data_IF_408835084233
#
_entry.id   IF_408835084233
#
_cell.length_a   1.000
_cell.length_b   1.000
_cell.length_c   1.000
_cell.angle_alpha   90.00
_cell.angle_beta   90.00
_cell.angle_gamma   90.00
#
_symmetry.space_group_name_H-M   'P 1'
#
loop_
_entity.id
_entity.type
_entity.pdbx_description
1 polymer ?
#
# COMPACT_ATOMS: atom_id res chain seq x y z
N UNK A 1 -44.45 -18.60 16.53
CA UNK A 1 -44.43 -19.54 16.78
C UNK A 1 -44.97 -19.74 15.04
N UNK A 2 -44.72 -19.88 13.74
CA UNK A 2 -45.62 -20.66 12.40
C UNK A 2 -45.37 -21.53 12.13
N UNK A 3 -46.87 -22.11 12.18
CA UNK A 3 -47.00 -23.66 11.56
C UNK A 3 -48.26 -23.73 10.58
N UNK A 4 -47.47 -24.66 9.49
CA UNK A 4 -48.75 -24.91 8.80
C UNK A 4 -49.20 -24.20 7.71
N UNK A 5 -47.61 -23.27 7.09
CA UNK A 5 -48.34 -22.24 6.58
C UNK A 5 -47.63 -22.37 5.04
N UNK A 6 -48.03 -21.65 4.27
CA UNK A 6 -47.75 -21.82 2.42
C UNK A 6 -47.97 -20.02 2.44
N UNK A 7 -46.60 -19.83 2.18
CA UNK A 7 -46.06 -18.50 1.53
C UNK A 7 -45.12 -18.44 -0.07
N UNK A 8 -45.75 -18.13 -0.63
CA UNK A 8 -45.79 -17.97 -2.10
C UNK A 8 -45.41 -16.96 -3.26
N UNK A 9 -44.87 -16.90 -4.13
CA UNK A 9 -45.08 -15.94 -5.21
C UNK A 9 -44.47 -14.08 -4.54
N UNK A 10 -44.08 -14.10 -3.97
CA UNK A 10 -43.84 -12.54 -2.91
C UNK A 10 -42.41 -11.90 -3.62
N UNK A 11 -42.20 -10.80 -3.29
CA UNK A 11 -41.21 -10.24 -4.03
C UNK A 11 -41.11 -9.64 -3.09
N UNK A 12 -39.85 -9.16 -1.93
CA UNK A 12 -39.54 -8.74 -0.64
C UNK A 12 -38.43 -8.17 -1.12
N UNK A 13 -37.56 -6.83 -0.02
CA UNK A 13 -36.64 -6.52 -0.11
C UNK A 13 -36.06 -6.98 1.30
N UNK A 14 -36.10 -7.40 1.70
CA UNK A 14 -35.20 -7.94 3.46
C UNK A 14 -35.74 -9.77 3.68
N UNK A 15 -36.44 -10.27 2.71
CA UNK A 15 -37.03 -11.49 2.82
C UNK A 15 -38.03 -11.30 4.06
N UNK A 16 -38.42 -12.76 4.36
CA UNK A 16 -39.66 -12.66 5.67
C UNK A 16 -39.49 -12.30 7.13
N UNK A 17 -38.24 -12.75 7.16
CA UNK A 17 -37.51 -12.29 8.70
C UNK A 17 -36.75 -11.60 8.98
N UNK A 18 -36.40 -9.94 8.88
CA UNK A 18 -35.39 -8.95 8.90
C UNK A 18 -35.03 -9.31 10.53
N UNK A 19 -33.52 -10.25 10.61
CA UNK A 19 -33.31 -9.97 12.40
C UNK A 19 -32.73 -8.98 12.71
N UNK A 20 -32.77 -8.30 13.62
CA UNK A 20 -31.85 -6.76 13.47
C UNK A 20 -31.42 -7.07 15.16
N UNK A 21 -30.07 -6.15 15.05
CA UNK A 21 -29.32 -6.52 16.13
C UNK A 21 -30.06 -6.06 17.82
N UNK A 22 -30.67 -5.10 17.85
CA UNK A 22 -31.10 -3.80 19.16
C UNK A 22 -31.84 -4.51 20.14
N UNK A 23 -31.96 -5.84 20.32
CA UNK A 23 -32.35 -5.96 21.69
C UNK A 23 -32.26 -7.94 22.43
N UNK A 24 -31.95 -7.08 23.66
CA UNK A 24 -31.45 -8.26 24.10
C UNK A 24 -32.62 -9.26 24.87
N UNK A 25 -33.72 -10.01 24.20
CA UNK A 25 -35.00 -10.72 24.33
C UNK A 25 -34.21 -11.63 24.14
N UNK A 26 -34.55 -12.64 25.10
CA UNK A 26 -34.87 -14.14 25.35
C UNK A 26 -35.75 -14.96 24.95
N UNK A 27 -35.49 -15.99 23.98
CA UNK A 27 -36.65 -16.15 23.27
C UNK A 27 -36.41 -17.32 22.26
N UNK A 28 -37.50 -18.21 22.09
CA UNK A 28 -37.50 -19.38 21.00
C UNK A 28 -38.67 -19.09 19.91
N UNK A 29 -38.08 -18.50 18.67
CA UNK A 29 -38.85 -18.38 17.30
C UNK A 29 -39.03 -19.94 16.59
N UNK A 30 -39.86 -20.80 16.51
CA UNK A 30 -40.54 -21.96 15.46
C UNK A 30 -40.83 -21.24 14.73
N UNK A 31 -40.13 -21.81 13.55
CA UNK A 31 -40.99 -22.29 12.22
C UNK A 31 -41.34 -23.72 12.14
N UNK A 32 -42.42 -23.99 11.49
CA UNK A 32 -42.69 -25.89 11.67
C UNK A 32 -43.75 -26.14 10.87
N UNK A 33 -43.35 -26.87 9.95
CA UNK A 33 -43.92 -27.85 8.82
C UNK A 33 -44.49 -26.51 7.34
N UNK A 34 -43.81 -25.81 7.30
CA UNK A 34 -44.27 -24.35 6.48
C UNK A 34 -43.24 -24.96 5.08
N UNK A 35 -44.01 -24.13 3.95
CA UNK A 35 -43.75 -24.45 2.97
C UNK A 35 -43.23 -22.90 2.44
N UNK A 36 -41.92 -22.66 2.33
CA UNK A 36 -41.74 -21.40 0.98
C UNK A 36 -41.45 -21.89 -0.31
N UNK A 37 -42.37 -20.84 -1.27
CA UNK A 37 -42.78 -21.46 -2.98
C UNK A 37 -42.29 -20.07 -3.64
N UNK A 38 -41.38 -19.93 -4.93
CA UNK A 38 -41.09 -19.12 -5.87
C UNK A 38 -40.95 -17.39 -5.32
N UNK A 39 -40.66 -17.59 -3.87
CA UNK A 39 -40.41 -16.09 -3.46
C UNK A 39 -39.21 -15.04 -3.83
N UNK A 40 -38.77 -14.54 -3.96
CA UNK A 40 -38.06 -13.15 -4.79
C UNK A 40 -37.44 -12.44 -3.78
N UNK A 41 -36.25 -12.54 -3.53
CA UNK A 41 -35.63 -10.61 -3.17
C UNK A 41 -34.50 -10.39 -3.52
N UNK A 42 -33.67 -9.10 -2.69
CA UNK A 42 -32.54 -8.83 -2.81
C UNK A 42 -31.37 -9.61 -1.92
N UNK A 43 -32.06 -9.81 -0.47
CA UNK A 43 -31.15 -10.68 0.23
C UNK A 43 -31.93 -11.77 0.98
N UNK A 44 -31.29 -12.77 1.12
CA UNK A 44 -31.79 -13.47 2.05
C UNK A 44 -33.63 -13.83 1.87
N UNK A 45 -34.07 -14.41 1.08
CA UNK A 45 -35.31 -14.85 0.61
C UNK A 45 -36.30 -14.97 1.92
N UNK A 46 -35.92 -16.06 2.80
CA UNK A 46 -37.08 -16.50 4.01
C UNK A 46 -36.04 -15.40 4.86
N UNK A 47 -34.61 -15.53 5.39
CA UNK A 47 -33.96 -15.05 6.54
C UNK A 47 -33.34 -13.93 6.28
N UNK A 48 -32.87 -12.58 6.46
CA UNK A 48 -32.38 -11.55 6.50
C UNK A 48 -31.62 -11.71 7.75
N UNK A 49 -30.33 -11.70 8.49
CA UNK A 49 -29.69 -11.88 10.04
C UNK A 49 -28.55 -10.42 9.51
N UNK A 50 -29.06 -8.83 10.70
CA UNK A 50 -28.08 -8.14 10.18
C UNK A 50 -27.54 -8.14 11.91
N UNK A 51 -27.48 -8.88 12.62
CA UNK A 51 -26.91 -9.32 14.01
C UNK A 51 -25.61 -9.41 14.45
N UNK A 52 -24.53 -8.67 14.28
CA UNK A 52 -23.10 -8.85 15.14
C UNK A 52 -23.44 -9.31 16.50
N UNK A 53 -23.99 -8.93 17.10
CA UNK A 53 -24.40 -9.07 18.54
C UNK A 53 -24.62 -10.57 19.33
N UNK A 54 -24.17 -11.27 20.07
CA UNK A 54 -24.28 -12.64 20.81
C UNK A 54 -26.03 -12.42 21.15
N UNK A 55 -26.71 -13.23 20.52
CA UNK A 55 -28.26 -13.08 20.83
C UNK A 55 -28.71 -15.01 21.13
N UNK A 56 -28.77 -14.99 22.01
CA UNK A 56 -29.36 -16.17 23.12
C UNK A 56 -31.04 -16.47 22.24
N UNK A 57 -31.40 -15.49 21.45
CA UNK A 57 -32.38 -15.91 20.55
C UNK A 57 -31.96 -17.04 19.84
N UNK A 58 -33.30 -18.18 19.70
CA UNK A 58 -32.87 -19.15 18.88
C UNK A 58 -34.28 -19.17 17.88
N UNK A 59 -33.75 -19.03 16.88
CA UNK A 59 -34.71 -19.32 15.75
C UNK A 59 -34.89 -21.03 15.42
N UNK A 60 -35.86 -21.95 15.53
CA UNK A 60 -35.84 -23.04 14.58
C UNK A 60 -36.84 -23.19 13.85
N UNK A 61 -36.32 -24.02 13.08
CA UNK A 61 -37.02 -24.46 11.50
C UNK A 61 -37.35 -25.94 11.25
N UNK A 62 -37.93 -26.12 11.29
CA UNK A 62 -38.37 -27.86 11.27
C UNK A 62 -39.60 -28.26 10.35
N UNK A 63 -39.30 -29.55 9.75
CA UNK A 63 -40.45 -30.19 8.37
C UNK A 63 -40.48 -28.71 7.74
N UNK A 64 -40.07 -28.27 7.26
CA UNK A 64 -40.41 -26.87 6.50
C UNK A 64 -39.37 -27.28 5.06
N UNK A 65 -40.08 -27.09 3.98
CA UNK A 65 -39.69 -27.09 2.34
C UNK A 65 -39.23 -25.21 1.87
N UNK A 66 -38.33 -25.57 1.19
CA UNK A 66 -37.83 -24.06 0.56
C UNK A 66 -37.76 -24.88 -1.17
N UNK A 67 -38.72 -23.82 -1.56
CA UNK A 67 -38.71 -24.63 -3.39
C UNK A 67 -38.47 -23.14 -4.04
N UNK A 68 -37.18 -23.14 -5.21
CA UNK A 68 -37.48 -22.32 -5.65
C UNK A 68 -37.52 -20.67 -5.64
N UNK A 69 -36.45 -20.27 -4.26
CA UNK A 69 -36.56 -19.23 -3.50
C UNK A 69 -35.48 -18.27 -4.39
N UNK A 70 -35.46 -17.28 -4.88
CA UNK A 70 -34.33 -16.41 -5.81
C UNK A 70 -34.32 -14.77 -4.76
N UNK A 71 -32.87 -14.67 -4.66
CA UNK A 71 -32.28 -13.41 -3.96
C UNK A 71 -31.40 -12.98 -5.04
N UNK A 72 -31.98 -11.66 -5.59
CA UNK A 72 -30.84 -11.04 -6.52
C UNK A 72 -29.51 -11.07 -6.14
N UNK A 73 -29.09 -11.20 -4.61
CA UNK A 73 -27.47 -10.24 -4.52
C UNK A 73 -27.09 -11.69 -3.46
N UNK A 74 -27.93 -11.74 -2.79
CA UNK A 74 -26.83 -12.59 -1.67
C UNK A 74 -28.04 -13.85 -0.72
N UNK A 75 -27.95 -14.96 -0.43
CA UNK A 75 -28.33 -16.28 0.01
C UNK A 75 -29.79 -16.78 -0.48
N UNK A 76 -30.19 -17.73 -1.48
CA UNK A 76 -30.99 -17.76 -1.85
C UNK A 76 -32.30 -18.01 -0.88
N UNK A 77 -32.10 -18.62 -0.04
CA UNK A 77 -33.11 -18.81 1.58
C UNK A 77 -32.23 -17.74 2.58
N UNK A 78 -31.05 -17.80 2.88
CA UNK A 78 -30.25 -17.18 4.29
C UNK A 78 -29.61 -16.44 3.64
N UNK A 79 -29.65 -14.83 4.11
CA UNK A 79 -28.62 -14.07 3.55
C UNK A 79 -28.42 -13.40 5.63
N UNK A 80 -27.23 -13.48 6.09
CA UNK A 80 -26.41 -13.41 7.24
C UNK A 80 -25.36 -12.26 7.35
N UNK A 81 -24.99 -11.47 7.89
CA UNK A 81 -23.59 -10.78 8.58
C UNK A 81 -23.06 -11.14 9.42
N UNK A 82 -23.81 -12.15 10.52
CA UNK A 82 -23.43 -12.26 11.51
C UNK A 82 -22.93 -13.76 11.25
N UNK A 83 -21.87 -13.32 12.34
CA UNK A 83 -21.03 -15.12 13.05
C UNK A 83 -21.11 -15.69 14.09
N UNK A 84 -22.28 -15.36 14.32
CA UNK A 84 -22.89 -16.00 15.53
C UNK A 84 -24.67 -17.13 14.96
N UNK A 85 -24.96 -16.50 13.30
CA UNK A 85 -26.28 -17.31 12.38
C UNK A 85 -26.08 -18.60 13.16
N UNK A 86 -25.05 -19.38 13.18
CA UNK A 86 -25.34 -20.99 13.38
C UNK A 86 -25.70 -21.02 14.54
N UNK A 87 -25.66 -20.36 15.84
CA UNK A 87 -25.61 -20.74 16.85
C UNK A 87 -27.02 -20.20 17.24
N UNK A 88 -27.37 -19.05 16.58
CA UNK A 88 -28.95 -18.49 16.39
C UNK A 88 -29.99 -19.34 15.44
N UNK A 89 -29.74 -19.82 14.67
CA UNK A 89 -30.35 -20.92 13.28
C UNK A 89 -30.08 -22.10 12.83
N UNK A 90 -31.61 -22.52 13.95
CA UNK A 90 -31.05 -24.04 12.94
C UNK A 90 -32.68 -24.47 12.58
N UNK A 91 -31.86 -25.56 11.34
CA UNK A 91 -32.99 -26.10 10.54
C UNK A 91 -32.66 -28.07 10.56
N UNK A 92 -33.74 -28.42 11.01
CA UNK A 92 -34.12 -29.96 11.21
C UNK A 92 -35.26 -30.09 10.06
N UNK A 93 -34.63 -30.99 9.43
CA UNK A 93 -35.68 -32.29 8.69
C UNK A 93 -36.57 -31.49 7.47
N UNK A 94 -35.40 -30.21 7.31
CA UNK A 94 -35.75 -29.58 6.09
C UNK A 94 -35.19 -29.66 4.68
N UNK A 95 -36.11 -29.27 3.91
CA UNK A 95 -35.43 -29.51 2.15
C UNK A 95 -35.51 -28.10 1.62
N UNK A 96 -34.19 -28.16 0.88
CA UNK A 96 -34.34 -27.16 -0.09
C UNK A 96 -33.89 -27.23 -1.50
N UNK A 97 -34.62 -26.88 -2.45
CA UNK A 97 -34.86 -27.17 -3.87
C UNK A 97 -34.78 -26.15 -4.54
N UNK A 98 -34.00 -26.11 -5.67
CA UNK A 98 -33.64 -24.93 -6.85
C UNK A 98 -33.67 -23.55 -6.16
N UNK A 99 -32.96 -23.61 -4.90
CA UNK A 99 -33.22 -22.32 -4.52
C UNK A 99 -31.76 -21.25 -5.03
N UNK A 100 -31.96 -20.42 -5.10
CA UNK A 100 -30.33 -19.26 -6.04
C UNK A 100 -30.86 -18.14 -5.33
N UNK A 101 -29.22 -17.78 -5.42
CA UNK A 101 -28.82 -16.43 -5.68
C UNK A 101 -28.29 -15.78 -6.58
N UNK A 102 -28.15 -14.48 -6.46
CA UNK A 102 -27.04 -13.91 -7.94
C UNK A 102 -25.88 -13.81 -7.55
N UNK A 103 -25.25 -13.75 -6.56
CA UNK A 103 -23.89 -13.87 -6.08
C UNK A 103 -23.86 -15.00 -5.24
N UNK A 104 -22.52 -15.78 -5.17
CA UNK A 104 -22.49 -16.87 -4.49
C UNK A 104 -21.64 -17.24 -3.82
N UNK A 105 -21.76 -16.57 -2.59
CA UNK A 105 -20.56 -16.75 -1.31
C UNK A 105 -21.46 -17.71 -0.20
N UNK A 106 -20.03 -18.69 0.68
CA UNK A 106 -20.44 -19.82 1.02
C UNK A 106 -20.48 -19.82 3.02
N UNK A 107 -21.58 -20.48 3.30
CA UNK A 107 -21.92 -21.31 4.19
C UNK A 107 -20.73 -22.50 4.65
N UNK A 108 -19.76 -22.27 5.49
CA UNK A 108 -18.90 -23.55 5.71
C UNK A 108 -19.92 -24.44 6.75
N UNK A 109 -20.60 -25.11 6.76
CA UNK A 109 -20.87 -26.03 7.13
C UNK A 109 -22.11 -26.79 8.01
N UNK A 110 -23.32 -26.12 6.70
CA UNK A 110 -24.60 -26.53 6.92
C UNK A 110 -25.23 -27.10 5.64
N UNK A 111 -24.83 -27.28 4.44
CA UNK A 111 -25.38 -27.92 3.54
C UNK A 111 -24.35 -28.40 2.13
N UNK A 112 -24.48 -29.37 1.38
CA UNK A 112 -23.87 -29.91 0.14
C UNK A 112 -24.27 -28.72 -1.06
N UNK A 113 -25.38 -27.77 -0.98
CA UNK A 113 -26.00 -27.08 -1.74
C UNK A 113 -25.50 -25.64 -1.43
N UNK A 114 -24.15 -24.83 -2.03
CA UNK A 114 -23.77 -23.79 -2.00
C UNK A 114 -24.35 -22.39 -2.29
N UNK A 115 -25.88 -22.76 -2.92
CA UNK A 115 -26.78 -21.33 -3.28
C UNK A 115 -27.45 -20.81 -2.65
N UNK A 116 -27.88 -21.88 -1.69
CA UNK A 116 -28.95 -21.56 -0.29
C UNK A 116 -28.88 -20.78 0.35
N UNK A 117 -27.27 -20.41 1.15
CA UNK A 117 -27.00 -19.95 2.15
C UNK A 117 -26.08 -18.67 1.87
N UNK A 118 -25.74 -17.92 2.31
CA UNK A 118 -24.53 -16.76 2.16
C UNK A 118 -24.40 -16.03 3.66
N UNK A 119 -23.02 -15.98 3.99
CA UNK A 119 -22.81 -14.82 4.92
C UNK A 119 -21.37 -13.95 3.81
N UNK A 120 -20.94 -12.84 4.91
CA UNK A 120 -19.96 -12.01 4.63
C UNK A 120 -18.86 -13.10 4.39
N UNK A 121 -18.06 -12.42 3.74
CA UNK A 121 -17.02 -13.27 3.82
C UNK A 121 -16.16 -13.19 5.03
N UNK A 122 -15.56 -14.23 5.70
CA UNK A 122 -15.12 -14.19 7.06
C UNK A 122 -13.45 -14.67 7.00
N UNK A 123 -12.96 -15.12 6.35
CA UNK A 123 -11.51 -15.24 6.27
C UNK A 123 -11.24 -14.68 4.75
N UNK A 124 -9.95 -14.14 4.40
CA UNK A 124 -9.23 -14.36 3.21
C UNK A 124 -7.98 -14.98 3.14
N UNK A 125 -7.91 -15.70 2.18
CA UNK A 125 -6.76 -16.45 1.98
C UNK A 125 -5.74 -16.06 0.25
N UNK A 126 -4.77 -15.92 0.70
CA UNK A 126 -3.46 -15.13 -0.30
C UNK A 126 -3.33 -16.61 -0.81
N UNK A 127 -3.13 -17.06 -2.04
CA UNK A 127 -1.88 -17.80 -2.90
C UNK A 127 -0.78 -17.72 -2.14
N UNK A 128 -0.25 -18.72 -1.82
CA UNK A 128 1.70 -18.34 -1.04
C UNK A 128 2.12 -18.15 -2.46
N UNK A 129 2.78 -16.93 -2.00
CA UNK A 129 3.77 -16.01 -2.36
C UNK A 129 5.02 -16.92 -1.81
N UNK A 130 5.04 -17.61 -2.54
CA UNK A 130 6.61 -18.47 -2.30
C UNK A 130 7.80 -18.06 -2.65
N UNK A 131 7.67 -16.46 -2.69
CA UNK A 131 8.99 -15.81 -3.44
C UNK A 131 9.33 -14.98 -2.03
N UNK A 132 10.29 -15.44 -1.73
CA UNK A 132 11.65 -14.79 -0.60
C UNK A 132 11.87 -13.59 -1.32
N UNK A 133 11.31 -12.46 -1.02
CA UNK A 133 12.38 -10.58 -0.88
C UNK A 133 13.21 -10.61 -0.39
N UNK A 134 14.34 -10.24 -1.33
CA UNK A 134 15.68 -10.09 -0.70
C UNK A 134 15.70 -8.24 -0.69
N UNK A 135 15.86 -7.54 0.50
CA UNK A 135 16.17 -5.93 -0.04
C UNK A 135 17.01 -5.46 0.89
N UNK A 136 17.71 -3.72 0.72
CA UNK A 136 18.55 -3.45 1.37
C UNK A 136 17.98 -2.85 2.27
N UNK A 137 18.51 -2.29 3.67
CA UNK A 137 18.11 -1.51 4.73
C UNK A 137 17.89 -0.34 4.32
N UNK A 138 16.57 0.32 4.46
CA UNK A 138 16.22 1.34 4.27
C UNK A 138 15.26 1.86 2.36
N UNK A 139 15.33 0.56 1.96
CA UNK A 139 14.28 0.52 0.58
C UNK A 139 12.77 0.21 1.28
N UNK A 140 12.08 0.95 0.21
CA UNK A 140 10.60 0.30 0.36
C UNK A 140 9.87 -0.91 -0.11
N UNK A 141 10.45 -2.61 0.72
CA UNK A 141 10.01 -3.38 0.21
C UNK A 141 8.72 -3.42 -0.73
N UNK A 142 7.58 -2.66 -0.55
CA UNK A 142 6.34 -2.91 -0.61
C UNK A 142 5.31 -1.76 -0.93
N UNK A 143 6.14 -1.08 -1.52
CA UNK A 143 5.12 -0.13 -2.92
C UNK A 143 3.82 -0.66 -3.06
N UNK A 144 3.48 -1.33 -3.91
CA UNK A 144 2.61 -2.25 -4.67
C UNK A 144 3.03 -4.07 -4.49
N UNK A 145 2.54 -4.44 -3.85
CA UNK A 145 2.37 -6.12 -4.21
C UNK A 145 0.16 -6.23 -5.01
N UNK A 146 0.40 -7.32 -5.51
CA UNK A 146 -0.60 -7.83 -6.33
C UNK A 146 -0.71 -9.29 -5.71
N UNK A 147 -1.88 -9.70 -5.21
CA UNK A 147 -2.36 -10.90 -4.87
C UNK A 147 -3.26 -11.35 -6.20
N UNK A 148 -2.58 -12.72 -6.04
CA UNK A 148 -3.38 -13.73 -7.00
C UNK A 148 -4.64 -14.35 -6.63
N UNK A 149 -5.99 -13.94 -6.70
CA UNK A 149 -6.88 -14.53 -6.51
C UNK A 149 -6.94 -16.20 -6.04
N UNK A 150 -7.26 -16.20 -4.52
CA UNK A 150 -8.03 -17.41 -4.34
C UNK A 150 -9.46 -17.85 -4.45
N UNK A 151 -9.78 -17.59 -5.44
CA UNK A 151 -11.61 -17.88 -5.60
C UNK A 151 -12.57 -16.70 -6.68
N UNK A 152 -11.51 -16.13 -7.35
CA UNK A 152 -12.47 -15.60 -8.66
C UNK A 152 -12.83 -14.13 -8.13
N UNK A 153 -12.80 -13.77 -7.02
CA UNK A 153 -13.22 -11.95 -6.07
C UNK A 153 -12.78 -11.05 -6.87
N UNK A 154 -13.00 -10.37 -7.90
CA UNK A 154 -12.55 -8.76 -8.38
C UNK A 154 -13.04 -8.23 -6.49
N UNK A 155 -12.10 -8.07 -5.69
CA UNK A 155 -12.26 -7.73 -4.53
C UNK A 155 -11.72 -6.56 -4.43
N UNK A 156 -13.87 -5.87 -4.78
CA UNK A 156 -13.93 -4.20 -5.26
C UNK A 156 -13.88 -3.51 -4.46
N UNK A 157 -13.93 -4.27 -2.80
CA UNK A 157 -14.43 -3.64 -1.26
C UNK A 157 -12.57 -3.30 -0.67
N UNK A 158 -12.52 -2.96 0.11
CA UNK A 158 -11.73 -2.03 0.72
C UNK A 158 -11.47 -2.54 2.09
N UNK A 159 -9.99 -3.21 1.88
CA UNK A 159 -9.47 -4.08 3.03
C UNK A 159 -8.05 -3.31 4.16
N UNK A 160 -8.05 -3.26 5.11
CA UNK A 160 -6.89 -2.77 6.13
C UNK A 160 -6.21 -4.00 6.49
N UNK A 161 -4.93 -3.68 5.93
CA UNK A 161 -3.94 -4.47 7.13
C UNK A 161 -3.08 -3.81 8.21
N UNK A 162 -2.53 -4.81 8.36
CA UNK A 162 -1.15 -4.45 9.39
C UNK A 162 0.05 -5.57 9.22
N UNK A 163 1.32 -4.64 8.81
CA UNK A 163 2.42 -5.40 8.67
C UNK A 163 3.05 -5.30 9.73
N UNK A 164 3.74 -6.39 10.56
CA UNK A 164 4.65 -7.19 11.49
C UNK A 164 5.98 -7.49 11.16
N UNK A 165 6.89 -7.57 11.60
CA UNK A 165 8.23 -8.25 10.98
C UNK A 165 8.67 -9.20 12.51
N UNK A 166 8.22 -10.84 12.12
CA UNK A 166 8.80 -11.84 12.93
C UNK A 166 10.06 -12.64 12.22
N UNK A 167 11.00 -12.95 13.29
CA UNK A 167 11.75 -13.92 13.23
C UNK A 167 11.67 -14.97 12.44
N UNK A 168 12.63 -15.95 12.22
CA UNK A 168 12.57 -17.35 11.83
C UNK A 168 12.01 -18.20 12.38
N UNK A 169 11.64 -18.23 13.97
CA UNK A 169 10.83 -18.78 14.95
C UNK A 169 9.09 -18.47 15.04
N UNK A 170 9.28 -16.80 14.51
CA UNK A 170 7.95 -16.72 14.22
C UNK A 170 7.66 -15.41 15.78
N UNK A 171 8.80 -14.95 15.61
CA UNK A 171 8.54 -14.20 17.40
C UNK A 171 8.95 -13.26 16.75
N UNK A 172 8.43 -12.04 17.36
CA UNK A 172 8.84 -10.78 17.23
C UNK A 172 9.97 -10.09 17.21
N UNK A 173 10.54 -9.76 15.95
CA UNK A 173 12.17 -9.40 15.78
C UNK A 173 12.73 -7.88 16.63
N UNK A 174 13.87 -8.04 17.26
CA UNK A 174 14.18 -6.54 17.25
C UNK A 174 15.75 -6.41 16.43
N UNK A 175 15.86 -7.26 15.60
CA UNK A 175 16.57 -6.76 15.09
C UNK A 175 16.46 -5.96 13.54
N UNK A 176 15.18 -6.40 13.25
CA UNK A 176 14.87 -5.63 12.36
C UNK A 176 13.54 -4.43 12.52
N UNK A 177 13.04 -3.36 11.89
CA UNK A 177 12.06 -2.69 12.26
C UNK A 177 11.09 -1.93 10.86
N UNK A 178 10.24 -1.83 10.85
CA UNK A 178 9.46 -0.89 9.69
C UNK A 178 9.48 0.04 10.55
N UNK A 179 10.06 0.96 10.05
CA UNK A 179 10.16 3.06 10.18
C UNK A 179 8.80 3.25 9.12
N UNK A 180 8.06 4.26 10.04
CA UNK A 180 6.43 4.74 9.35
C UNK A 180 5.34 3.91 9.62
N UNK A 181 4.49 4.38 8.90
CA UNK A 181 2.89 3.51 9.28
C UNK A 181 3.45 2.04 8.58
N UNK A 182 3.18 1.51 9.49
CA UNK A 182 2.84 -0.53 9.40
C UNK A 182 1.34 -0.45 9.13
N UNK A 183 0.38 0.29 9.19
CA UNK A 183 -1.05 0.06 8.31
C UNK A 183 -1.12 0.37 7.56
N UNK A 184 -2.34 -0.54 6.80
CA UNK A 184 -2.16 0.09 5.21
C UNK A 184 -3.79 -0.56 4.54
N UNK A 185 -3.85 -0.50 3.37
CA UNK A 185 -5.35 -0.76 2.53
C UNK A 185 -5.10 -1.54 1.29
N UNK A 186 -5.67 -2.44 0.98
CA UNK A 186 -5.81 -3.09 -0.33
C UNK A 186 -7.04 -2.54 -0.75
N UNK A 187 -7.33 -2.33 -2.36
CA UNK A 187 -8.43 -2.06 -2.73
C UNK A 187 -8.26 -2.80 -4.04
N UNK A 188 -8.94 -3.51 -4.42
CA UNK A 188 -9.10 -4.31 -6.01
C UNK A 188 -7.79 -4.73 -6.05
N UNK A 189 -7.11 -6.04 -5.38
CA UNK A 189 -5.76 -6.40 -5.92
C UNK A 189 -4.57 -5.72 -5.85
N UNK A 190 -4.90 -4.33 -4.97
CA UNK A 190 -3.31 -4.01 -5.09
C UNK A 190 -3.43 -3.43 -3.27
N UNK A 191 -2.02 -3.78 -2.70
CA UNK A 191 -2.20 -2.98 -1.64
C UNK A 191 -1.32 -1.95 -1.34
N UNK A 192 -1.64 -1.10 -0.36
CA UNK A 192 -0.87 0.11 -0.12
C UNK A 192 -0.68 0.43 1.05
N UNK A 193 0.36 0.47 1.72
CA UNK A 193 0.64 1.47 3.09
C UNK A 193 1.28 2.63 3.39
N UNK A 194 0.55 2.75 4.61
CA UNK A 194 0.36 4.18 4.47
C UNK A 194 -0.36 5.00 5.58
N UNK A 195 -0.61 5.98 5.98
CA UNK A 195 -1.09 6.19 6.99
C UNK A 195 -2.01 6.35 7.16
N UNK A 196 -3.08 5.47 7.43
CA UNK A 196 -4.11 5.38 7.17
C UNK A 196 -5.10 5.04 8.96
N UNK A 197 -5.78 6.03 9.60
CA UNK A 197 -6.69 5.49 10.61
C UNK A 197 -8.13 5.47 10.95
N UNK A 198 -8.27 4.49 11.53
CA UNK A 198 -9.93 3.69 11.61
C UNK A 198 -9.59 2.78 12.23
N UNK A 199 -11.28 2.67 12.72
CA UNK A 199 -11.43 1.21 13.72
C UNK A 199 -11.99 0.07 12.83
N UNK A 200 -11.19 -1.08 12.52
CA UNK A 200 -11.63 -2.13 11.97
C UNK A 200 -11.52 -3.18 12.45
N UNK A 201 -12.31 -4.45 12.30
CA UNK A 201 -13.09 -5.41 12.44
C UNK A 201 -11.96 -6.22 11.96
N UNK A 202 -10.81 -7.59 12.95
CA UNK A 202 -10.45 -8.32 12.12
C UNK A 202 -10.86 -9.41 11.46
N UNK A 203 -10.47 -10.50 10.56
CA UNK A 203 -11.30 -11.35 9.91
C UNK A 203 -10.98 -12.52 10.77
N UNK A 204 -11.30 -14.01 10.80
CA UNK A 204 -10.52 -15.24 11.74
C UNK A 204 -9.88 -15.53 10.59
N UNK A 205 -8.20 -16.19 10.78
CA UNK A 205 -7.77 -16.48 10.22
C UNK A 205 -7.41 -15.81 8.63
N UNK A 206 -6.62 -14.45 9.07
CA UNK A 206 -6.15 -13.27 8.22
C UNK A 206 -4.77 -12.92 8.48
N UNK A 207 -3.50 -13.54 8.66
CA UNK A 207 -2.68 -13.16 8.40
C UNK A 207 -1.74 -14.20 7.34
N UNK A 208 -1.03 -13.07 6.20
CA UNK A 208 0.07 -13.61 5.45
C UNK A 208 0.78 -13.28 5.78
N UNK A 209 1.93 -14.26 5.70
CA UNK A 209 3.13 -14.45 5.81
C UNK A 209 4.20 -14.70 5.14
N UNK A 210 5.11 -13.95 4.10
CA UNK A 210 6.41 -13.88 2.66
C UNK A 210 7.61 -13.35 3.83
N UNK A 211 8.45 -14.21 3.02
CA UNK A 211 9.73 -14.39 4.03
C UNK A 211 10.72 -12.89 3.36
N UNK A 212 11.23 -11.98 3.73
CA UNK A 212 11.99 -11.37 3.67
C UNK A 212 13.85 -11.54 4.34
N UNK A 213 14.42 -11.33 3.35
CA UNK A 213 16.09 -11.70 3.65
C UNK A 213 16.61 -9.81 3.45
N UNK A 214 16.64 -9.25 4.91
CA UNK A 214 17.45 -8.05 4.30
C UNK A 214 18.87 -8.43 3.84
N UNK A 215 19.50 -7.72 3.09
CA UNK A 215 21.15 -8.16 2.58
C UNK A 215 22.21 -7.04 3.35
N UNK A 216 23.18 -7.91 3.36
CA UNK A 216 24.19 -7.02 4.04
C UNK A 216 24.50 -5.32 2.76
N UNK A 217 25.02 -4.73 3.89
CA UNK A 217 24.90 -3.44 3.22
C UNK A 217 26.35 -3.42 1.95
N UNK A 218 26.41 -2.81 0.69
CA UNK A 218 27.77 -2.89 0.54
C UNK A 218 28.43 -1.46 0.46
N UNK A 219 29.34 -1.53 1.37
CA UNK A 219 29.72 -0.01 1.40
C UNK A 219 30.60 0.50 0.37
N UNK A 220 30.59 -0.50 -0.83
CA UNK A 220 31.45 0.77 -1.86
C UNK A 220 30.52 1.47 -2.68
N UNK A 221 29.16 1.22 -2.87
CA UNK A 221 27.91 2.12 -3.01
C UNK A 221 26.82 2.91 -2.42
N UNK A 222 26.56 2.04 -0.97
CA UNK A 222 25.31 2.37 0.25
C UNK A 222 26.74 3.19 1.30
N UNK A 223 25.46 3.67 1.84
CA UNK A 223 26.12 4.43 3.16
C UNK A 223 25.58 3.82 4.06
N UNK A 224 26.12 3.35 5.35
CA UNK A 224 25.78 2.78 6.47
C UNK A 224 25.74 3.66 7.53
N UNK A 225 24.78 4.65 7.79
CA UNK A 225 24.05 5.84 8.67
C UNK A 225 22.68 5.93 9.30
N UNK A 226 22.98 5.95 10.54
CA UNK A 226 21.02 6.73 11.20
C UNK A 226 21.23 7.97 10.71
N UNK A 227 20.25 7.75 9.34
CA UNK A 227 19.90 9.25 8.53
C UNK A 227 18.89 9.85 9.26
N UNK A 228 18.13 8.97 10.12
CA UNK A 228 16.47 9.32 10.54
C UNK A 228 16.69 9.47 11.88
N UNK A 229 17.66 9.28 13.09
CA UNK A 229 18.18 9.55 13.95
C UNK A 229 17.21 8.70 14.89
N UNK A 230 17.09 7.33 14.64
CA UNK A 230 16.61 6.25 14.89
C UNK A 230 17.12 5.68 16.19
N UNK A 231 18.11 5.60 16.04
CA UNK A 231 19.22 4.67 17.18
C UNK A 231 19.73 3.35 16.27
N UNK A 232 19.55 3.56 14.88
CA UNK A 232 20.08 2.71 13.91
C UNK A 232 20.38 3.13 12.54
N UNK A 233 21.34 2.05 12.37
CA UNK A 233 22.11 2.56 10.92
C UNK A 233 21.36 1.72 9.77
N UNK A 234 20.92 2.47 8.56
CA UNK A 234 20.49 2.20 7.04
C UNK A 234 21.57 2.25 6.38
N UNK A 235 20.80 1.07 5.44
CA UNK A 235 22.07 1.02 4.09
C UNK A 235 21.40 2.44 3.16
N UNK A 236 21.66 3.19 2.49
CA UNK A 236 20.78 4.29 1.53
C UNK A 236 21.71 4.52 0.56
N UNK A 237 21.46 4.50 -0.42
CA UNK A 237 21.96 5.26 -1.55
C UNK A 237 21.75 6.79 -1.68
N UNK A 238 22.74 7.96 -1.13
CA UNK A 238 23.04 8.97 -1.12
C UNK A 238 22.21 10.11 -1.86
N UNK A 239 21.12 10.94 -1.67
CA UNK A 239 20.69 11.65 -2.86
C UNK A 239 20.73 12.96 -2.61
N UNK A 240 21.66 13.39 -3.44
CA UNK A 240 21.84 14.66 -3.38
C UNK A 240 20.44 15.65 -4.52
N UNK A 241 20.23 16.77 -3.56
CA UNK A 241 19.03 17.40 -4.46
C UNK A 241 18.99 18.21 -5.97
N UNK A 242 20.36 18.55 -5.52
CA UNK A 242 20.76 19.18 -7.23
C UNK A 242 22.08 18.19 -7.78
N UNK A 243 21.73 17.89 -8.79
CA UNK A 243 22.89 16.82 -9.17
C UNK A 243 24.43 17.65 -8.67
N UNK A 244 24.99 16.55 -8.34
CA UNK A 244 26.54 17.15 -8.32
C UNK A 244 27.05 17.26 -9.95
N UNK A 245 26.64 17.64 -10.57
CA UNK A 245 27.31 18.22 -12.12
C UNK A 245 27.82 16.97 -12.42
N UNK A 246 29.71 17.13 -12.56
CA UNK A 246 30.68 15.92 -13.12
C UNK A 246 30.75 15.23 -11.95
N UNK A 247 30.43 15.66 -10.89
CA UNK A 247 31.20 15.39 -9.66
C UNK A 247 30.07 13.96 -8.55
N UNK A 248 30.38 13.39 -7.55
CA UNK A 248 30.27 12.28 -7.31
C UNK A 248 29.27 12.73 -5.95
N UNK A 249 28.11 12.45 -5.88
CA UNK A 249 27.08 12.40 -4.50
C UNK A 249 27.76 11.54 -3.39
N UNK A 250 28.52 12.04 -2.25
CA UNK A 250 29.25 11.36 -1.42
C UNK A 250 28.15 11.37 0.07
N UNK A 251 26.88 12.22 0.31
CA UNK A 251 26.42 12.01 1.36
C UNK A 251 25.06 13.12 0.55
N UNK A 252 24.31 13.44 1.79
CA UNK A 252 22.73 14.07 1.21
C UNK A 252 23.49 15.29 1.20
N UNK A 253 23.01 16.21 -0.42
CA UNK A 253 23.25 17.35 -0.51
C UNK A 253 24.94 17.89 -0.35
N UNK A 254 26.12 16.51 -0.15
CA UNK A 254 27.43 16.56 -0.13
C UNK A 254 28.08 16.36 -1.43
N UNK A 255 28.14 17.06 -2.46
CA UNK A 255 29.26 16.03 -3.65
C UNK A 255 31.10 16.77 -3.67
N UNK A 256 31.65 15.70 -4.16
CA UNK A 256 32.85 15.48 -4.28
C UNK A 256 33.04 15.66 -5.65
N UNK A 257 34.14 16.58 -5.73
CA UNK A 257 34.21 17.56 -7.13
C UNK A 257 35.71 17.72 -7.08
N UNK A 258 37.01 16.30 -6.39
CA UNK A 258 38.24 16.64 -6.16
C UNK A 258 38.24 15.74 -7.80
N UNK A 259 38.03 14.84 -8.61
CA UNK A 259 37.99 14.40 -9.90
C UNK A 259 37.72 14.99 -10.85
N UNK A 260 37.18 16.58 -10.51
CA UNK A 260 36.42 17.46 -11.53
C UNK A 260 37.25 18.80 -11.85
N UNK A 261 37.11 19.42 -13.04
CA UNK A 261 37.78 20.70 -13.04
C UNK A 261 36.86 21.61 -12.33
N UNK A 262 35.36 21.74 -11.42
CA UNK A 262 34.73 22.50 -11.36
C UNK A 262 35.09 22.23 -9.25
N UNK A 263 34.26 23.00 -8.82
CA UNK A 263 34.55 23.17 -7.41
C UNK A 263 33.37 23.64 -6.61
N UNK A 264 32.70 23.80 -5.22
CA UNK A 264 32.06 24.65 -4.95
C UNK A 264 30.74 23.18 -4.39
N UNK A 265 29.79 23.86 -3.46
CA UNK A 265 29.09 22.73 -3.06
C UNK A 265 28.19 21.39 -3.99
N UNK A 266 28.15 22.20 -5.69
CA UNK A 266 27.81 21.27 -6.18
C UNK A 266 28.10 20.97 -7.40
N UNK A 267 29.64 21.09 -7.52
CA UNK A 267 30.60 21.31 -8.67
C UNK A 267 30.56 21.61 -10.04
N UNK A 268 30.14 23.19 -9.73
CA UNK A 268 29.23 24.00 -10.94
C UNK A 268 30.43 24.94 -10.51
N UNK A 269 30.87 25.58 -9.66
CA UNK A 269 31.56 27.03 -9.56
C UNK A 269 33.48 26.20 -10.77
N UNK A 270 33.68 27.21 -11.17
CA UNK A 270 35.08 27.21 -11.31
C UNK A 270 36.06 27.65 -10.20
N UNK A 271 37.54 26.70 -10.26
CA UNK A 271 38.50 27.38 -9.37
C UNK A 271 38.92 28.63 -9.13
N UNK A 272 38.87 29.06 -8.54
CA UNK A 272 39.44 30.94 -8.35
C UNK A 272 41.01 30.77 -8.74
N UNK A 273 40.98 31.50 -10.07
CA UNK A 273 42.30 31.18 -10.53
C UNK A 273 43.56 32.15 -9.51
N UNK A 274 44.15 31.04 -8.88
CA UNK A 274 45.49 32.16 -7.81
C UNK A 274 46.21 32.53 -8.65
N UNK A 275 45.87 34.28 -9.31
CA UNK A 275 46.91 34.61 -9.30
C UNK A 275 48.16 34.77 -9.70
N UNK A 276 48.79 33.96 -10.23
CA UNK A 276 50.65 33.36 -9.93
C UNK A 276 51.22 35.04 -9.70
N UNK A 277 51.45 35.18 -8.62
CA UNK A 277 52.72 36.43 -8.41
C UNK A 277 53.70 36.46 -9.52
N UNK A 278 54.48 35.23 -10.24
CA UNK A 278 55.36 35.65 -11.29
C UNK A 278 54.43 36.04 -12.63
N UNK A 279 53.65 35.67 -13.30
CA UNK A 279 52.62 36.56 -14.34
C UNK A 279 52.38 37.17 -14.09
N UNK A 280 51.31 37.84 -12.62
CA UNK A 280 51.28 39.33 -12.87
C UNK A 280 52.77 40.44 -12.65
N UNK A 281 53.83 39.84 -12.10
CA UNK A 281 55.30 40.73 -12.28
C UNK A 281 55.69 40.91 -13.72
N UNK A 282 55.89 39.86 -14.48
CA UNK A 282 55.55 39.76 -16.12
C UNK A 282 54.70 40.81 -16.48
N UNK A 283 53.56 40.51 -16.60
CA UNK A 283 52.72 41.41 -17.45
C UNK A 283 53.14 42.91 -16.67
N UNK A 284 52.96 43.34 -15.65
CA UNK A 284 53.32 44.73 -15.19
C UNK A 284 54.94 45.57 -15.37
N UNK A 285 55.72 44.42 -15.75
CA UNK A 285 57.33 44.82 -16.51
C UNK A 285 57.05 44.87 -18.25
N UNK A 286 56.36 44.30 -18.13
CA UNK A 286 56.01 44.04 -20.09
C UNK A 286 55.22 45.47 -19.94
N UNK A 287 54.11 45.97 -19.27
CA UNK A 287 53.80 47.18 -19.33
C UNK A 287 53.87 48.04 -19.31
N UNK A 288 55.07 48.57 -18.28
CA UNK A 288 55.68 49.34 -17.98
C UNK A 288 57.12 49.84 -19.06
N UNK A 289 57.51 48.43 -19.45
CA UNK A 289 58.75 48.78 -20.72
C UNK A 289 57.92 49.21 -22.04
N UNK A 290 56.80 48.76 -22.66
CA UNK A 290 55.67 49.54 -23.43
C UNK A 290 56.09 50.79 -23.10
N UNK A 291 55.42 51.52 -22.01
CA UNK A 291 55.11 52.62 -21.75
C UNK A 291 56.24 53.66 -21.88
N UNK A 292 57.33 53.27 -21.43
CA UNK A 292 58.69 54.11 -21.55
C UNK A 292 59.38 53.76 -22.55
N UNK A 293 59.16 52.81 -24.04
CA UNK A 293 59.63 52.96 -25.04
C UNK A 293 58.21 53.91 -25.81
N UNK A 294 57.26 53.70 -25.80
CA UNK A 294 56.07 54.92 -25.76
C UNK A 294 56.77 56.61 -25.64
N UNK A 295 57.46 56.78 -24.84
CA UNK A 295 57.77 58.13 -24.28
C UNK A 295 59.20 57.97 -25.27
N UNK A 296 60.16 57.25 -24.74
CA UNK A 296 61.04 57.24 -25.78
C UNK A 296 60.56 57.88 -27.08
N UNK A 297 60.02 57.20 -28.10
CA UNK A 297 59.29 57.27 -29.08
C UNK A 297 58.79 58.89 -29.96
N UNK A 298 57.85 59.29 -28.60
CA UNK A 298 57.70 60.17 -28.52
C UNK A 298 58.66 61.46 -28.78
N UNK A 299 59.25 61.54 -27.96
CA UNK A 299 60.68 62.45 -27.61
C UNK A 299 61.27 62.70 -28.50
N UNK A 300 61.86 61.11 -29.17
CA UNK A 300 62.59 61.32 -30.41
C UNK A 300 62.31 61.71 -31.61
N UNK A 301 60.54 61.68 -31.90
CA UNK A 301 59.80 62.42 -32.91
C UNK A 301 59.80 64.01 -32.69
N UNK A 302 60.02 64.24 -31.38
CA UNK A 302 60.34 65.60 -31.10
C UNK A 302 61.28 66.59 -31.10
N UNK A 303 62.31 65.65 -30.88
CA UNK A 303 63.46 66.17 -31.31
C UNK A 303 64.20 66.15 -32.67
N UNK A 304 63.55 65.01 -33.54
CA UNK A 304 63.94 64.66 -34.67
C UNK A 304 63.26 65.75 -35.77
N UNK A 305 62.55 65.98 -35.46
CA UNK A 305 61.06 67.52 -36.46
C UNK A 305 61.90 68.27 -37.46
N UNK A 306 63.11 68.28 -37.05
CA UNK A 306 63.73 69.16 -38.00
C UNK A 306 64.22 68.67 -39.26
N UNK A 307 64.58 67.51 -39.34
CA UNK A 307 64.96 66.38 -40.70
C UNK A 307 63.94 66.48 -41.01
N UNK A 308 64.21 66.76 -42.98
CA UNK A 308 63.14 66.70 -43.90
C UNK A 308 62.08 65.27 -44.01
N UNK A 309 62.74 64.20 -43.54
CA UNK A 309 62.62 62.88 -43.71
C UNK A 309 61.27 62.59 -42.78
N UNK A 310 61.08 63.90 -41.94
CA UNK A 310 60.19 63.17 -41.09
C UNK A 310 59.07 63.90 -41.30
N UNK A 311 59.05 65.22 -42.05
CA UNK A 311 58.55 66.37 -42.56
C UNK A 311 57.80 65.78 -43.60
N UNK A 312 58.33 64.79 -44.80
CA UNK A 312 57.81 63.92 -45.30
C UNK A 312 56.27 62.85 -45.24
N UNK A 313 56.32 62.67 -44.39
CA UNK A 313 55.35 60.98 -43.60
C UNK A 313 54.40 61.96 -42.92
#
# INVERSE_FOLDING_TARGET
MITDSIFQNNTLYYGYFKVLPYIMYYGTFLINNCTFVNNKSIYGTIFNVESDVYSLNQIKVSNSTFDNNYAKEYGGVIYSNSKYVNKMLTFTDCKFINNNAGNKDLFENLSNEKKNFATNPSSIACAKVNEKISIFSGETPLEKFEYSNIDSYTINDLFYLSVNLRDENGDFTEDAMIYGSNNGYCWSNTCYIGNFKGKYQPFKQNEITFNIEIKNCNQSIYLYKDNLNIGRNICYLPKCFQNCNTGKCLNDDLCDCRDTIFTGKYCNEYYHHKKKLFLYIIYNSLTFLLLALSVVSIYLINVNKKYDIIKAG
#
